data_IF_164111386166
#
_entry.id   IF_164111386166
#
_cell.length_a   1.000
_cell.length_b   1.000
_cell.length_c   1.000
_cell.angle_alpha   90.00
_cell.angle_beta   90.00
_cell.angle_gamma   90.00
#
_symmetry.space_group_name_H-M   'P 1'
#
loop_
_entity.id
_entity.type
_entity.pdbx_description
1 polymer ?
#
# COMPACT_ATOMS: atom_id res chain seq x y z
N UNK A 1 9.00 -3.09 15.27
CA UNK A 1 8.92 -2.05 14.66
C UNK A 1 9.98 -1.84 13.29
N UNK A 2 8.87 -1.68 12.21
CA UNK A 2 9.48 -1.33 11.41
C UNK A 2 9.92 0.27 10.46
N UNK A 3 8.65 0.36 11.06
CA UNK A 3 8.08 2.31 10.21
C UNK A 3 7.88 2.72 11.92
N UNK A 4 8.15 3.93 12.04
CA UNK A 4 7.29 4.97 12.86
C UNK A 4 7.32 6.50 12.58
N UNK A 5 6.34 7.15 12.95
CA UNK A 5 6.09 8.50 12.82
C UNK A 5 6.28 9.30 14.37
N UNK A 6 7.08 10.27 14.46
CA UNK A 6 7.01 11.31 15.38
C UNK A 6 6.62 12.64 15.47
N UNK A 7 5.39 12.98 16.07
CA UNK A 7 5.05 14.18 15.73
C UNK A 7 5.17 15.01 14.26
N UNK A 8 4.99 13.94 13.30
CA UNK A 8 5.17 14.52 12.04
C UNK A 8 3.77 15.20 11.15
N UNK A 9 4.31 16.42 10.73
CA UNK A 9 3.34 17.30 9.79
C UNK A 9 4.06 17.06 8.35
N UNK A 10 3.09 16.91 7.41
CA UNK A 10 2.52 16.86 5.73
C UNK A 10 2.35 17.48 5.37
N UNK A 11 2.56 18.07 4.43
CA UNK A 11 1.65 19.31 3.25
C UNK A 11 3.01 19.83 2.10
N UNK A 12 2.70 20.70 1.45
CA UNK A 12 3.53 21.24 0.40
C UNK A 12 3.87 22.46 0.33
N UNK A 13 4.73 23.16 0.48
CA UNK A 13 5.83 24.82 0.36
C UNK A 13 5.21 25.21 1.49
N UNK A 14 4.98 24.32 2.42
CA UNK A 14 5.51 24.99 3.74
C UNK A 14 4.17 25.18 4.55
N UNK A 15 2.81 24.58 3.85
CA UNK A 15 1.37 24.66 4.58
C UNK A 15 1.32 22.90 4.63
N UNK A 16 0.97 23.17 5.69
CA UNK A 16 0.61 21.77 6.90
C UNK A 16 -0.73 21.01 6.07
N UNK A 17 -1.43 20.07 5.35
CA UNK A 17 -1.99 19.26 5.24
C UNK A 17 -2.65 18.49 6.68
N UNK A 18 -1.92 17.91 7.53
CA UNK A 18 -1.89 17.03 8.63
C UNK A 18 -0.30 17.53 9.55
N UNK A 19 -0.73 17.33 10.89
CA UNK A 19 -0.26 17.71 11.49
C UNK A 19 -0.52 16.49 13.16
N UNK A 20 0.73 16.49 13.78
CA UNK A 20 1.36 15.40 15.28
C UNK A 20 0.67 14.10 15.12
N UNK A 21 1.08 13.91 13.61
CA UNK A 21 0.81 12.05 13.08
C UNK A 21 1.63 11.53 14.09
N UNK A 22 1.47 10.28 15.06
CA UNK A 22 2.40 9.30 15.47
C UNK A 22 1.65 8.15 14.97
N UNK A 23 2.24 7.19 14.75
CA UNK A 23 2.23 5.88 14.59
C UNK A 23 3.43 5.10 14.36
N UNK A 24 3.12 3.47 15.26
CA UNK A 24 4.20 2.49 15.21
C UNK A 24 4.09 1.34 13.91
N UNK A 25 4.52 0.89 13.09
CA UNK A 25 3.82 -0.17 11.86
C UNK A 25 5.05 -1.55 12.93
N UNK A 26 4.53 -3.11 12.54
CA UNK A 26 5.77 -3.68 13.07
C UNK A 26 5.26 -4.48 12.07
N UNK A 27 6.40 -5.75 12.19
CA UNK A 27 6.60 -6.49 10.73
C UNK A 27 5.18 -7.71 11.14
N UNK A 28 4.81 -7.77 9.75
CA UNK A 28 3.47 -8.58 9.82
C UNK A 28 2.11 -7.86 9.68
N UNK A 29 2.22 -6.18 10.73
CA UNK A 29 0.60 -5.61 10.35
C UNK A 29 0.20 -5.60 9.04
N UNK A 30 -0.61 -5.71 9.53
CA UNK A 30 -2.40 -4.82 8.29
C UNK A 30 -2.54 -3.43 8.39
N UNK A 31 -1.86 -2.08 8.32
CA UNK A 31 -1.77 -1.31 8.64
C UNK A 31 -3.05 -0.37 7.37
N UNK A 32 -4.04 0.24 7.98
CA UNK A 32 -5.02 1.00 7.47
C UNK A 32 -4.66 2.53 8.03
N UNK A 33 -4.97 3.06 7.00
CA UNK A 33 -4.79 4.63 6.73
C UNK A 33 -6.23 4.70 6.17
N UNK A 34 -7.05 5.78 6.46
CA UNK A 34 -8.00 5.91 6.35
C UNK A 34 -8.17 7.73 6.69
N UNK A 35 -9.36 8.09 6.27
CA UNK A 35 -10.12 9.56 6.72
C UNK A 35 -10.63 10.18 5.09
N UNK A 36 -11.37 11.47 5.13
CA UNK A 36 -11.73 12.13 3.83
C UNK A 36 -11.06 12.48 3.02
N UNK A 37 -11.59 12.64 1.84
CA UNK A 37 -10.91 12.89 0.75
C UNK A 37 -10.16 14.46 1.12
N UNK A 38 -8.73 14.26 0.68
CA UNK A 38 -8.03 15.63 0.61
C UNK A 38 -7.60 15.49 1.90
N UNK A 39 -7.53 14.19 3.22
CA UNK A 39 -7.24 14.43 4.64
C UNK A 39 -5.70 14.45 4.32
N UNK A 40 -4.90 13.87 3.40
CA UNK A 40 -3.67 13.62 3.35
C UNK A 40 -2.80 12.88 3.39
N UNK A 41 -4.17 11.56 3.58
CA UNK A 41 -3.50 9.76 2.99
C UNK A 41 -2.37 9.91 1.76
N UNK A 42 -2.94 10.34 1.01
CA UNK A 42 -1.54 10.10 0.34
C UNK A 42 -0.24 10.96 0.11
N UNK A 43 -0.67 11.66 0.58
CA UNK A 43 0.76 12.66 1.20
C UNK A 43 1.20 12.00 2.06
N UNK A 44 0.68 11.42 3.69
CA UNK A 44 1.81 10.65 4.53
C UNK A 44 2.35 9.50 3.41
N UNK A 45 1.64 8.70 2.56
CA UNK A 45 2.14 7.61 1.84
C UNK A 45 3.70 8.00 1.02
N UNK A 46 3.74 8.74 0.63
CA UNK A 46 4.52 9.56 -0.12
C UNK A 46 5.68 10.24 1.07
N UNK A 47 5.58 10.73 2.13
CA UNK A 47 6.16 11.09 2.93
C UNK A 47 6.90 9.64 3.31
N UNK A 48 5.84 8.52 3.64
CA UNK A 48 6.67 7.43 4.06
C UNK A 48 8.06 6.71 3.83
N UNK A 49 7.29 6.77 2.07
CA UNK A 49 8.03 6.50 0.77
C UNK A 49 9.59 7.63 0.38
N UNK A 50 9.66 8.34 1.40
CA UNK A 50 10.33 9.36 1.32
C UNK A 50 10.80 9.80 0.11
N UNK A 51 9.58 10.17 -0.50
CA UNK A 51 9.15 10.98 -2.02
C UNK A 51 9.02 12.48 -1.89
N UNK A 52 8.50 12.42 -0.23
CA UNK A 52 8.49 14.14 -0.02
C UNK A 52 8.89 14.57 1.32
N UNK A 53 9.41 15.64 1.59
CA UNK A 53 9.99 15.76 3.00
C UNK A 53 9.03 16.79 3.77
N UNK A 54 8.76 15.77 5.31
CA UNK A 54 7.86 16.23 6.25
C UNK A 54 8.38 18.06 6.34
N UNK A 55 7.55 18.73 6.77
CA UNK A 55 7.20 19.80 7.45
C UNK A 55 7.90 20.01 8.89
N UNK A 56 7.92 19.42 9.66
CA UNK A 56 8.12 18.54 10.75
C UNK A 56 7.99 17.38 11.38
N UNK A 57 8.87 17.02 12.48
CA UNK A 57 8.86 15.22 12.81
C UNK A 57 9.71 15.02 11.94
N UNK A 58 9.67 13.25 12.26
CA UNK A 58 10.23 12.34 11.56
C UNK A 58 9.76 11.15 11.40
N UNK A 59 10.38 10.12 10.17
CA UNK A 59 9.61 9.07 9.97
C UNK A 59 11.02 8.11 10.19
N UNK A 60 10.99 7.34 10.90
CA UNK A 60 12.11 6.32 11.64
C UNK A 60 11.66 4.97 11.09
N UNK A 61 13.17 4.58 10.42
CA UNK A 61 12.94 3.33 9.55
C UNK A 61 13.74 2.04 10.26
N UNK A 62 13.59 0.72 10.72
CA UNK A 62 13.74 -0.43 11.25
C UNK A 62 15.32 -0.39 9.79
N UNK A 63 16.98 -1.08 10.47
CA UNK A 63 17.56 -1.35 9.52
C UNK A 63 17.34 -2.14 8.59
N UNK A 64 16.03 -3.53 9.03
CA UNK A 64 15.00 -4.44 8.53
C UNK A 64 15.21 -3.49 6.99
N UNK A 65 14.55 -2.31 7.28
CA UNK A 65 13.33 -2.01 6.15
C UNK A 65 14.40 -0.96 5.47
N UNK A 66 14.94 -1.27 4.51
CA UNK A 66 15.80 -0.62 3.36
C UNK A 66 14.44 0.26 1.94
N UNK A 67 14.49 1.78 2.52
CA UNK A 67 13.81 2.47 1.34
C UNK A 67 13.62 2.11 0.30
N UNK A 68 14.58 1.66 -0.58
CA UNK A 68 14.78 1.19 -1.44
C UNK A 68 14.04 -0.40 -1.86
N UNK A 69 13.73 -0.97 -0.89
CA UNK A 69 12.83 -2.64 -0.83
C UNK A 69 11.49 -2.71 -0.52
N UNK A 70 10.78 -0.69 -0.26
CA UNK A 70 9.35 -1.11 -0.39
C UNK A 70 8.67 -1.61 -1.38
N UNK A 71 7.81 -2.21 -1.45
CA UNK A 71 6.90 -2.51 -2.61
C UNK A 71 5.63 -1.23 -2.88
N UNK A 72 5.71 -0.86 -3.83
CA UNK A 72 4.52 0.55 -3.66
C UNK A 72 3.77 0.51 -5.13
N UNK A 73 2.42 0.33 -5.03
CA UNK A 73 1.19 0.33 -5.88
C UNK A 73 0.68 1.93 -5.73
N UNK A 74 1.10 2.99 -6.36
CA UNK A 74 0.26 4.25 -6.64
C UNK A 74 -0.69 3.50 -7.33
N UNK A 75 -2.13 4.71 -6.79
CA UNK A 75 -3.58 4.79 -7.17
C UNK A 75 -3.21 5.33 -9.25
N UNK A 76 -3.91 4.58 -9.30
CA UNK A 76 -3.95 4.47 -10.74
C UNK A 76 -4.31 5.99 -11.27
N UNK A 77 -3.71 6.84 -11.78
CA UNK A 77 -4.17 7.86 -13.04
C UNK A 77 -4.76 7.40 -14.30
N UNK A 78 -5.85 7.40 -14.91
CA UNK A 78 -6.23 7.29 -16.12
C UNK A 78 -4.65 7.48 -17.46
N UNK A 79 -4.04 6.45 -17.25
CA UNK A 79 -2.57 7.37 -18.07
C UNK A 79 -2.45 5.94 -19.07
N UNK A 80 -3.39 6.88 -20.48
CA UNK A 80 -3.55 5.97 -21.55
C UNK A 80 -2.50 5.78 -22.51
N UNK A 81 -1.54 5.91 -21.61
CA UNK A 81 -0.17 5.13 -22.20
C UNK A 81 -0.09 4.43 -22.58
N UNK A 82 0.02 3.47 -23.80
CA UNK A 82 0.42 2.52 -24.49
C UNK A 82 1.50 1.88 -24.70
N UNK A 83 1.71 1.01 -23.52
CA UNK A 83 3.19 0.66 -23.10
C UNK A 83 2.94 -0.93 -23.74
N UNK A 84 3.83 -1.27 -24.73
CA UNK A 84 3.94 -2.50 -25.48
C UNK A 84 4.38 -3.57 -24.89
N UNK A 85 4.43 -4.06 -23.32
CA UNK A 85 5.12 -4.86 -22.90
C UNK A 85 4.31 -5.65 -22.00
N UNK A 86 4.57 -7.09 -22.27
CA UNK A 86 3.98 -8.17 -21.60
C UNK A 86 3.76 -8.13 -20.00
N UNK A 87 3.05 -8.63 -19.49
CA UNK A 87 2.93 -9.00 -18.14
C UNK A 87 3.99 -9.54 -17.39
N UNK A 88 4.54 -10.04 -17.79
CA UNK A 88 5.95 -11.17 -17.12
C UNK A 88 6.83 -9.52 -17.17
N UNK A 89 7.16 -9.07 -18.53
CA UNK A 89 7.97 -7.83 -18.48
C UNK A 89 7.77 -7.05 -17.59
N UNK A 90 6.27 -6.21 -17.26
CA UNK A 90 6.04 -5.76 -16.09
C UNK A 90 6.04 -6.50 -14.92
N UNK A 91 5.70 -7.17 -14.71
CA UNK A 91 6.36 -7.77 -13.21
C UNK A 91 7.43 -8.05 -12.85
N UNK A 92 8.55 -8.32 -13.84
CA UNK A 92 9.61 -9.04 -13.65
C UNK A 92 10.49 -7.35 -13.37
N UNK A 93 10.19 -6.14 -13.64
CA UNK A 93 10.63 -5.04 -13.63
C UNK A 93 10.45 -4.66 -12.06
N UNK A 94 9.78 -5.35 -11.23
CA UNK A 94 10.02 -5.13 -9.85
C UNK A 94 11.19 -5.60 -9.25
N UNK A 95 11.80 -6.90 -9.69
CA UNK A 95 13.25 -7.64 -9.34
C UNK A 95 14.30 -6.47 -9.39
N UNK A 96 14.16 -5.16 -10.15
CA UNK A 96 15.04 -4.21 -10.79
C UNK A 96 15.72 -3.42 -9.54
N UNK A 97 14.69 -3.25 -7.87
CA UNK A 97 15.02 -2.27 -6.71
C UNK A 97 16.10 -3.40 -6.24
N UNK A 98 16.10 -4.68 -6.47
CA UNK A 98 17.03 -5.63 -5.29
C UNK A 98 17.98 -5.31 -5.62
N UNK A 99 18.73 -4.27 -5.94
CA UNK A 99 20.61 -3.92 -5.96
C UNK A 99 21.12 -4.61 -6.66
N UNK A 100 20.54 -4.83 -7.85
CA UNK A 100 21.23 -5.69 -9.24
C UNK A 100 22.88 -4.58 -9.42
N UNK A 101 23.67 -5.76 -9.75
CA UNK A 101 24.85 -5.55 -10.48
C UNK A 101 25.27 -6.41 -11.25
N UNK A 102 24.01 -6.77 -12.26
CA UNK A 102 23.97 -7.49 -13.85
C UNK A 102 22.91 -6.87 -14.42
N UNK A 103 23.15 -6.31 -15.76
CA UNK A 103 22.33 -5.74 -17.04
C UNK A 103 20.85 -6.88 -16.71
N UNK A 104 21.43 -8.09 -17.06
CA UNK A 104 20.07 -9.33 -16.85
C UNK A 104 19.74 -9.91 -16.16
N UNK A 105 18.34 -10.02 -15.55
CA UNK A 105 17.05 -10.78 -15.01
C UNK A 105 17.88 -12.37 -15.04
N UNK A 106 18.08 -12.83 -13.67
CA UNK A 106 18.48 -14.24 -13.47
C UNK A 106 17.59 -15.31 -13.53
N UNK A 107 17.78 -16.70 -13.54
CA UNK A 107 16.63 -17.85 -13.54
C UNK A 107 15.76 -17.34 -11.90
N UNK A 108 16.59 -16.92 -11.41
CA UNK A 108 15.70 -17.00 -10.03
C UNK A 108 14.59 -15.81 -9.74
N UNK A 109 15.22 -14.87 -10.18
CA UNK A 109 14.41 -13.72 -10.51
C UNK A 109 13.19 -13.58 -10.97
N UNK A 110 13.42 -14.72 -12.59
CA UNK A 110 12.38 -14.85 -13.17
C UNK A 110 11.64 -16.07 -12.69
N UNK A 111 11.71 -16.62 -11.73
CA UNK A 111 11.27 -17.82 -11.33
C UNK A 111 10.49 -17.18 -9.91
N UNK A 112 11.02 -16.17 -8.80
CA UNK A 112 9.93 -15.50 -8.36
C UNK A 112 9.40 -14.54 -8.86
N UNK A 113 9.49 -13.81 -9.87
CA UNK A 113 8.43 -13.22 -10.78
C UNK A 113 6.92 -13.97 -11.08
N UNK A 114 7.06 -15.31 -11.52
CA UNK A 114 6.26 -16.73 -11.85
C UNK A 114 5.39 -16.64 -10.84
N UNK A 115 6.09 -16.82 -9.07
CA UNK A 115 5.47 -17.05 -8.03
C UNK A 115 4.46 -16.28 -7.89
N UNK A 116 5.26 -14.18 -7.73
CA UNK A 116 3.72 -13.35 -7.20
C UNK A 116 2.89 -13.44 -8.41
N UNK A 117 3.02 -13.85 -10.05
CA UNK A 117 1.76 -13.53 -10.79
C UNK A 117 1.03 -15.02 -10.29
N UNK A 118 1.50 -16.17 -9.81
CA UNK A 118 0.66 -17.32 -9.53
C UNK A 118 0.28 -17.58 -8.67
N UNK A 119 0.32 -16.42 -7.16
CA UNK A 119 -0.02 -15.88 -6.28
C UNK A 119 -1.40 -15.13 -6.33
N UNK A 120 -1.30 -13.87 -7.70
CA UNK A 120 -2.68 -13.52 -7.75
C UNK A 120 -3.07 -13.74 -9.03
N UNK A 121 -2.99 -15.14 -9.62
CA UNK A 121 -3.99 -15.96 -10.55
C UNK A 121 -3.70 -15.36 -11.89
N UNK A 122 -2.62 -14.95 -12.22
CA UNK A 122 -2.16 -14.18 -13.60
C UNK A 122 -1.14 -14.59 -14.61
N UNK A 123 -0.42 -16.22 -13.71
CA UNK A 123 0.41 -16.74 -14.64
C UNK A 123 -0.01 -17.21 -16.07
N UNK A 124 -0.96 -17.84 -16.39
CA UNK A 124 -1.44 -18.00 -17.60
C UNK A 124 -1.34 -16.63 -18.74
N UNK A 125 -1.19 -15.63 -18.18
CA UNK A 125 -1.22 -14.16 -19.00
C UNK A 125 -0.31 -13.56 -18.76
N UNK A 126 1.24 -14.76 -18.54
CA UNK A 126 2.40 -13.78 -18.73
C UNK A 126 2.99 -13.61 -20.44
N UNK A 127 2.42 -13.64 -21.36
CA UNK A 127 2.99 -13.68 -22.32
C UNK A 127 1.93 -12.53 -23.43
N UNK A 128 0.69 -11.86 -22.35
CA UNK A 128 -0.01 -11.10 -22.89
C UNK A 128 0.84 -9.52 -22.52
N UNK A 129 -0.49 -8.91 -24.11
CA UNK A 129 0.36 -7.38 -23.58
C UNK A 129 -1.13 -7.06 -22.17
N UNK A 130 -0.03 -6.14 -21.39
CA UNK A 130 -0.67 -5.79 -20.74
C UNK A 130 -1.89 -4.65 -20.87
N UNK A 131 -1.27 -3.92 -21.84
CA UNK A 131 -2.55 -2.75 -22.59
C UNK A 131 -4.37 -3.79 -22.42
N UNK A 132 -4.33 -4.46 -22.79
CA UNK A 132 -5.03 -5.73 -23.03
C UNK A 132 -6.28 -5.90 -22.30
N UNK A 133 -5.91 -5.89 -20.70
CA UNK A 133 -6.52 -6.14 -19.84
C UNK A 133 -7.32 -5.41 -19.01
N UNK A 134 -8.47 -5.68 -18.34
CA UNK A 134 -9.44 -4.98 -17.38
C UNK A 134 -8.86 -4.62 -16.37
N UNK A 135 -9.30 -3.48 -16.11
CA UNK A 135 -8.89 -2.86 -14.84
C UNK A 135 -8.50 -3.84 -13.74
N UNK A 136 -9.35 -4.60 -12.97
CA UNK A 136 -8.91 -5.62 -12.15
C UNK A 136 -7.40 -6.61 -12.15
N UNK A 137 -7.26 -7.21 -13.70
CA UNK A 137 -6.43 -7.58 -14.19
C UNK A 137 -5.10 -6.90 -14.19
N UNK A 138 -5.12 -5.99 -14.70
CA UNK A 138 -4.49 -4.45 -14.14
C UNK A 138 -3.57 -4.23 -12.91
N UNK A 139 -4.42 -4.28 -12.28
CA UNK A 139 -4.21 -4.57 -10.33
C UNK A 139 -3.62 -5.19 -10.42
N UNK A 140 -3.92 -6.32 -10.78
CA UNK A 140 -3.29 -8.02 -9.95
C UNK A 140 -1.92 -8.00 -10.55
N UNK A 141 -1.41 -7.68 -11.69
CA UNK A 141 -0.02 -7.23 -12.57
C UNK A 141 0.69 -6.31 -11.59
N UNK A 142 -0.06 -5.51 -11.70
CA UNK A 142 0.92 -4.03 -11.05
C UNK A 142 1.32 -4.10 -9.17
N UNK A 143 0.06 -4.97 -8.34
CA UNK A 143 0.43 -5.89 -7.13
C UNK A 143 1.59 -7.01 -7.83
N UNK A 144 1.33 -7.53 -8.29
CA UNK A 144 2.85 -8.62 -8.56
C UNK A 144 4.05 -8.18 -8.47
N UNK A 145 3.88 -7.10 -9.36
CA UNK A 145 5.18 -5.88 -9.00
C UNK A 145 5.82 -5.78 -8.02
N UNK A 146 4.55 -4.82 -7.42
CA UNK A 146 5.21 -4.27 -5.88
C UNK A 146 5.61 -5.17 -5.57
N UNK A 147 5.23 -6.30 -5.30
CA UNK A 147 5.62 -7.35 -4.19
C UNK A 147 7.01 -7.90 -5.13
N UNK A 148 7.47 -8.28 -6.21
CA UNK A 148 8.56 -8.40 -6.46
C UNK A 148 9.64 -7.17 -6.00
N UNK A 149 9.35 -6.18 -5.92
CA UNK A 149 9.97 -5.15 -5.12
C UNK A 149 10.66 -5.42 -3.88
N UNK A 150 9.63 -6.30 -3.00
CA UNK A 150 9.84 -6.30 -1.27
C UNK A 150 10.04 -7.45 -1.11
N UNK A 151 10.47 -7.81 0.65
CA UNK A 151 9.85 -9.23 1.01
C UNK A 151 9.19 -9.27 1.73
N UNK A 152 9.05 -7.55 2.40
CA UNK A 152 9.03 -7.17 4.18
C UNK A 152 7.78 -6.14 4.05
N UNK A 153 7.41 -5.10 3.23
CA UNK A 153 6.58 -3.99 2.80
C UNK A 153 6.05 -4.02 1.68
N UNK A 154 4.73 -3.83 1.86
CA UNK A 154 3.91 -2.95 0.59
C UNK A 154 3.05 -2.16 1.09
N UNK A 155 2.83 -0.85 0.37
CA UNK A 155 2.45 0.39 0.23
C UNK A 155 1.53 0.28 -0.98
N UNK A 156 0.17 0.71 -0.52
CA UNK A 156 -0.87 0.67 -1.55
C UNK A 156 -1.65 1.61 -1.06
N UNK A 157 -1.87 2.48 -2.37
CA UNK A 157 -2.94 3.89 -2.60
C UNK A 157 -3.54 3.23 -3.49
N UNK A 158 -4.75 3.09 -2.66
CA UNK A 158 -6.58 2.61 -3.55
C UNK A 158 -6.31 1.85 -3.78
N UNK A 159 -6.04 0.17 -3.56
CA UNK A 159 -5.57 -0.70 -4.46
C UNK A 159 -7.02 -1.41 -4.87
N UNK A 160 -8.05 -0.97 -4.80
CA UNK A 160 -9.54 -0.92 -5.21
C UNK A 160 -10.13 -0.08 -5.77
N UNK A 161 -9.68 1.07 -5.94
CA UNK A 161 -10.20 2.10 -6.34
C UNK A 161 -10.96 1.95 -7.84
N UNK A 162 -11.77 2.07 -8.28
CA UNK A 162 -12.86 1.59 -9.42
C UNK A 162 -13.09 0.14 -10.04
N UNK A 163 -12.86 -0.64 -8.57
CA UNK A 163 -13.01 -2.21 -9.57
C UNK A 163 -14.41 -2.61 -9.04
N UNK A 164 -15.05 -3.86 -9.78
CA UNK A 164 -16.27 -4.08 -9.23
C UNK A 164 -16.09 -5.24 -8.21
N UNK A 165 -17.60 -5.28 -7.28
CA UNK A 165 -17.26 -5.67 -5.97
C UNK A 165 -16.26 -7.12 -5.94
N UNK A 166 -16.76 -8.17 -6.86
CA UNK A 166 -16.00 -9.13 -6.63
C UNK A 166 -14.53 -9.56 -6.66
N UNK A 167 -14.05 -8.54 -7.86
CA UNK A 167 -13.02 -8.29 -7.82
C UNK A 167 -11.91 -7.72 -6.84
N UNK A 168 -12.94 -6.79 -6.26
CA UNK A 168 -12.51 -6.24 -5.08
C UNK A 168 -12.15 -6.97 -3.78
N UNK A 169 -13.08 -8.14 -3.47
CA UNK A 169 -12.96 -8.79 -2.70
C UNK A 169 -11.76 -10.25 -2.60
N UNK A 170 -11.82 -10.42 -4.18
CA UNK A 170 -10.72 -11.38 -4.62
C UNK A 170 -9.07 -10.50 -4.51
N UNK A 171 -8.73 -9.37 -4.34
CA UNK A 171 -7.64 -8.42 -4.10
C UNK A 171 -7.41 -8.93 -2.69
N UNK A 172 -8.48 -8.44 -2.09
CA UNK A 172 -8.41 -8.01 -0.86
C UNK A 172 -8.13 -9.49 -0.05
N UNK A 173 -8.26 -11.03 -0.56
CA UNK A 173 -8.28 -12.08 0.34
C UNK A 173 -6.73 -11.98 -0.19
N UNK A 174 -6.33 -12.01 -1.47
CA UNK A 174 -4.96 -11.96 -1.91
C UNK A 174 -3.97 -11.18 -0.73
N UNK A 175 -4.04 -10.07 -0.66
CA UNK A 175 -3.25 -9.01 0.39
C UNK A 175 -3.87 -10.09 1.71
N UNK A 176 -4.73 -10.42 2.16
CA UNK A 176 -4.58 -10.94 3.36
C UNK A 176 -3.33 -12.41 3.57
N UNK A 177 -3.15 -13.16 2.14
CA UNK A 177 -2.64 -14.15 1.88
C UNK A 177 -1.27 -14.16 2.27
N UNK A 178 -1.05 -12.66 1.55
CA UNK A 178 0.40 -11.96 1.38
C UNK A 178 0.84 -11.81 2.70
N UNK A 179 -0.35 -11.08 3.76
CA UNK A 179 0.04 -10.73 5.27
C UNK A 179 0.35 -12.05 5.79
N UNK A 180 -0.68 -13.00 6.10
CA UNK A 180 -0.64 -14.43 6.38
C UNK A 180 1.10 -14.90 6.11
N UNK A 181 1.87 -14.69 5.49
CA UNK A 181 3.17 -14.98 4.29
C UNK A 181 4.24 -13.95 5.27
N UNK A 182 3.84 -13.03 6.36
CA UNK A 182 4.79 -12.22 7.09
C UNK A 182 5.03 -10.79 5.74
N UNK A 183 4.37 -10.80 5.46
CA UNK A 183 5.03 -9.35 4.62
C UNK A 183 3.48 -8.52 5.52
N UNK A 184 4.05 -7.50 5.65
CA UNK A 184 3.35 -6.01 6.17
C UNK A 184 3.14 -5.64 5.30
N UNK A 185 1.29 -5.08 5.15
CA UNK A 185 0.88 -4.70 4.81
C UNK A 185 0.00 -3.07 4.87
N UNK A 186 0.92 -1.76 4.31
CA UNK A 186 0.12 -0.30 4.34
C UNK A 186 -0.64 -0.35 3.35
N UNK A 187 -1.88 0.17 4.07
CA UNK A 187 -2.72 0.42 2.26
C UNK A 187 -3.88 1.71 3.04
N UNK A 188 -4.02 2.73 2.01
CA UNK A 188 -4.77 3.40 2.28
C UNK A 188 -6.06 2.98 1.65
N UNK A 189 -6.95 3.43 2.22
CA UNK A 189 -8.29 3.22 1.31
C UNK A 189 -9.58 4.04 2.13
N UNK A 190 -10.56 4.28 0.96
CA UNK A 190 -11.97 4.73 1.53
C UNK A 190 -12.78 4.22 1.69
N UNK A 191 -12.61 2.78 1.40
CA UNK A 191 -13.83 2.00 1.57
C UNK A 191 -13.31 1.54 3.32
N UNK A 192 -14.07 2.32 4.34
CA UNK A 192 -13.47 2.10 5.86
C UNK A 192 -14.07 0.41 6.48
N UNK A 193 -15.34 -0.10 5.73
CA UNK A 193 -15.75 -1.43 6.07
C UNK A 193 -15.13 -2.24 5.39
N UNK A 194 -14.97 -2.89 4.36
CA UNK A 194 -14.11 -4.03 3.77
C UNK A 194 -12.67 -3.54 4.33
N UNK A 195 -11.91 -2.76 4.61
CA UNK A 195 -10.49 -2.90 4.86
C UNK A 195 -10.45 -2.66 6.40
N UNK A 196 -11.27 -2.64 7.18
CA UNK A 196 -11.59 -3.46 8.39
C UNK A 196 -11.56 -4.41 9.16
N UNK A 197 -11.89 -5.17 7.93
CA UNK A 197 -12.34 -6.80 7.97
C UNK A 197 -11.01 -7.46 8.14
N UNK A 198 -9.68 -7.00 7.23
CA UNK A 198 -8.33 -7.07 7.62
C UNK A 198 -7.17 -6.78 8.26
N UNK A 199 -7.65 -5.32 8.30
CA UNK A 199 -6.64 -4.74 9.56
C UNK A 199 -6.45 -5.02 10.48
N UNK A 200 -5.36 -4.93 11.25
CA UNK A 200 -5.08 -4.75 12.86
C UNK A 200 -4.56 -3.49 13.56
N UNK A 201 -3.96 -2.07 12.36
CA UNK A 201 -3.93 -1.48 12.97
C UNK A 201 -4.18 -0.50 11.95
N UNK A 202 -4.77 0.93 13.03
CA UNK A 202 -5.37 1.86 11.76
C UNK A 202 -4.58 3.21 12.48
N UNK A 203 -4.75 4.44 11.48
CA UNK A 203 -4.29 5.44 11.24
C UNK A 203 -5.80 6.25 10.92
N UNK A 204 -6.58 6.77 11.31
CA UNK A 204 -7.19 7.68 11.21
C UNK A 204 -7.27 9.49 10.17
N UNK A 205 -6.85 9.60 9.79
CA UNK A 205 -6.59 11.15 9.43
C UNK A 205 -7.76 12.06 9.06
N UNK A 206 -8.06 12.88 9.50
CA UNK A 206 -9.36 13.79 9.68
C UNK A 206 -9.35 15.47 10.10
N UNK A 207 -9.90 16.33 9.62
CA UNK A 207 -9.41 17.96 9.76
C UNK A 207 -8.60 18.22 11.20
N UNK A 208 -9.23 17.50 11.96
CA UNK A 208 -8.69 17.84 13.93
C UNK A 208 -7.40 17.06 13.95
N UNK A 209 -6.82 16.83 12.86
CA UNK A 209 -5.70 16.15 13.11
C UNK A 209 -5.66 14.20 12.53
N UNK A 210 -4.82 13.46 13.53
CA UNK A 210 -4.48 12.07 13.18
C UNK A 210 -4.37 11.59 14.19
N UNK A 211 -5.45 10.25 14.09
CA UNK A 211 -6.08 9.38 15.61
C UNK A 211 -5.48 7.95 15.22
N UNK A 212 -4.01 7.27 15.94
CA UNK A 212 -3.65 5.87 15.73
C UNK A 212 -4.52 5.20 16.77
N UNK A 213 -4.79 3.99 16.30
CA UNK A 213 -5.25 2.90 16.69
C UNK A 213 -4.67 1.58 16.59
N UNK A 214 -4.21 1.16 18.03
CA UNK A 214 -3.11 -0.09 18.73
C UNK A 214 -4.25 -1.55 17.71
N UNK A 215 -5.68 -1.18 17.65
CA UNK A 215 -6.16 -2.59 17.45
C UNK A 215 -7.67 -1.85 16.58
N UNK A 216 -8.21 -3.28 16.31
CA UNK A 216 -9.58 -3.01 15.10
C UNK A 216 -10.78 -2.29 16.62
N UNK A 217 -10.42 -3.25 17.69
CA UNK A 217 -11.34 -3.27 18.68
C UNK A 217 -11.86 -1.69 19.25
N UNK A 218 -10.08 -0.96 19.22
CA UNK A 218 -10.15 0.38 19.84
C UNK A 218 -11.00 1.19 18.92
N UNK A 219 -11.07 1.08 17.30
CA UNK A 219 -11.48 2.03 16.50
C UNK A 219 -12.78 1.69 17.12
N UNK A 220 -13.08 0.56 16.75
CA UNK A 220 -14.67 0.43 16.77
C UNK A 220 -15.25 0.89 17.98
N UNK A 221 -14.62 1.07 19.23
CA UNK A 221 -14.96 1.29 20.51
C UNK A 221 -15.44 2.81 20.39
N UNK A 222 -14.35 3.83 19.93
CA UNK A 222 -14.07 5.05 19.63
C UNK A 222 -15.22 5.36 19.03
N UNK A 223 -15.10 4.41 17.75
CA UNK A 223 -16.43 4.81 16.61
C UNK A 223 -17.61 4.93 17.27
N UNK A 224 -18.18 4.60 17.87
CA UNK A 224 -19.80 4.00 18.43
C UNK A 224 -19.73 4.73 19.59
N UNK A 225 -19.33 5.64 20.26
CA UNK A 225 -19.31 6.27 21.18
C UNK A 225 -19.17 8.16 20.60
N UNK A 226 -18.69 8.61 19.42
CA UNK A 226 -18.63 9.71 18.71
C UNK A 226 -20.07 9.62 17.57
N UNK A 227 -20.92 8.67 17.56
CA UNK A 227 -22.07 8.66 17.08
C UNK A 227 -22.81 8.63 18.14
N UNK A 228 -22.99 7.89 19.31
CA UNK A 228 -24.00 8.64 19.95
C UNK A 228 -23.96 10.12 20.83
N UNK A 229 -22.64 10.43 20.98
CA UNK A 229 -22.55 11.90 21.35
C UNK A 229 -23.33 12.60 19.90
N UNK A 230 -23.17 12.44 18.64
CA UNK A 230 -24.04 13.39 17.68
C UNK A 230 -24.96 12.56 17.71
N UNK A 231 -25.91 11.92 18.57
CA UNK A 231 -27.06 12.06 18.18
C UNK A 231 -27.89 12.08 19.31
N UNK A 232 -27.22 12.87 19.61
CA UNK A 232 -27.80 13.62 21.48
C UNK A 232 -28.05 15.70 20.94
#
# INVERSE_FOLDING_TARGET
MIISAKDLAIGYEGKPIAKGINFAIEQGDYFCIIGSNGSGKSTLLKTILGLIKPLSGEVLYADSVKKKRIGYLSQQKDDRKIFPATVFEIVLSGCLNQGRWHPFFTKEEKAYAREKMALLGIKDLEKRTFYEFSGGQKQRVLLSRALCSTHNLIILDEPVSGLDPIVTEDLYNALEEINKQGVTVVMVSHDVQTSMKFANKILEINDDGAVFYESKEEYENKSKSKREENND
#
